data_IF_321898700712
#
_entry.id   IF_321898700712
#
_cell.length_a   1.000
_cell.length_b   1.000
_cell.length_c   1.000
_cell.angle_alpha   90.00
_cell.angle_beta   90.00
_cell.angle_gamma   90.00
#
_symmetry.space_group_name_H-M   'P 1'
#
loop_
_entity.id
_entity.type
_entity.pdbx_description
1 polymer ?
#
# COMPACT_ATOMS: atom_id res chain seq x y z
N UNK A 1 -11.13 -7.37 35.09
CA UNK A 1 -10.12 -7.69 34.23
C UNK A 1 -8.85 -6.91 33.56
N UNK A 2 -7.92 -6.45 34.01
CA UNK A 2 -7.58 -5.19 33.52
C UNK A 2 -6.68 -5.85 31.81
N UNK A 3 -7.33 -5.45 30.48
CA UNK A 3 -6.33 -5.80 29.66
C UNK A 3 -4.87 -5.34 29.74
N UNK A 4 -3.94 -6.65 29.32
CA UNK A 4 -2.47 -6.34 28.91
C UNK A 4 -2.62 -5.98 27.95
N UNK A 5 -1.09 -5.45 27.93
CA UNK A 5 -0.58 -5.11 26.48
C UNK A 5 -0.54 -5.59 25.15
N UNK A 6 -0.35 -6.78 25.41
CA UNK A 6 -0.35 -7.84 24.25
C UNK A 6 -1.76 -7.80 24.11
N UNK A 7 -2.76 -8.30 24.89
CA UNK A 7 -3.87 -8.10 24.34
C UNK A 7 -4.70 -6.80 23.87
N UNK A 8 -4.13 -5.31 24.01
CA UNK A 8 -4.47 -4.59 23.55
C UNK A 8 -3.81 -4.37 22.02
N UNK A 9 -2.70 -4.74 21.97
CA UNK A 9 -2.08 -5.16 20.48
C UNK A 9 -2.87 -5.93 19.53
N UNK A 10 -2.98 -7.38 20.04
CA UNK A 10 -4.00 -8.28 18.87
C UNK A 10 -5.31 -7.31 18.94
N UNK A 11 -5.61 -7.40 19.85
CA UNK A 11 -7.13 -6.56 19.64
C UNK A 11 -6.60 -5.22 18.05
N UNK A 12 -5.96 -4.25 18.10
CA UNK A 12 -5.87 -3.78 17.28
C UNK A 12 -5.36 -4.04 15.70
N UNK A 13 -4.35 -5.54 15.71
CA UNK A 13 -3.86 -6.26 14.96
C UNK A 13 -5.15 -6.64 14.26
N UNK A 14 -5.99 -7.18 14.74
CA UNK A 14 -7.46 -8.25 14.27
C UNK A 14 -8.25 -7.11 13.65
N UNK A 15 -8.20 -5.61 14.37
CA UNK A 15 -9.64 -4.88 13.94
C UNK A 15 -8.87 -4.31 12.60
N UNK A 16 -7.69 -3.94 12.27
CA UNK A 16 -7.04 -3.48 10.69
C UNK A 16 -7.57 -4.86 10.00
N UNK A 17 -7.70 -5.70 10.21
CA UNK A 17 -7.83 -7.01 9.35
C UNK A 17 -6.31 -7.58 8.90
N UNK A 18 -6.54 -8.42 8.19
CA UNK A 18 -5.32 -9.77 7.59
C UNK A 18 -4.88 -8.45 6.82
N UNK A 19 -3.55 -8.64 6.54
CA UNK A 19 -2.62 -8.11 5.77
C UNK A 19 -2.15 -7.02 6.38
N UNK A 20 -2.70 -6.18 7.35
CA UNK A 20 -2.25 -5.26 7.65
C UNK A 20 -0.48 -4.76 8.45
N UNK A 21 0.80 -4.64 7.88
CA UNK A 21 1.47 -3.94 8.01
C UNK A 21 1.74 -3.40 8.86
N UNK A 22 2.41 -3.20 10.07
CA UNK A 22 2.98 -2.64 11.05
C UNK A 22 4.27 -2.81 12.14
N UNK A 23 4.58 -1.39 12.68
CA UNK A 23 5.98 -1.64 13.32
C UNK A 23 5.64 -1.50 14.79
N UNK A 24 6.50 -1.10 15.84
CA UNK A 24 6.54 -0.76 16.98
C UNK A 24 5.76 0.47 17.63
N UNK A 25 5.70 1.52 16.47
CA UNK A 25 5.04 2.81 16.70
C UNK A 25 4.12 2.67 16.43
N UNK A 26 3.09 1.56 15.51
CA UNK A 26 1.91 1.67 15.83
C UNK A 26 1.28 1.40 16.89
N UNK A 27 1.79 1.11 17.85
CA UNK A 27 1.50 0.99 19.19
C UNK A 27 2.13 1.82 20.09
N UNK A 28 2.47 3.30 19.87
CA UNK A 28 3.41 3.65 20.75
C UNK A 28 2.43 4.31 22.09
N UNK A 29 1.19 4.16 21.32
CA UNK A 29 0.07 4.86 22.52
C UNK A 29 -0.51 4.21 23.53
N UNK A 30 0.02 2.53 23.54
CA UNK A 30 -0.49 1.69 24.30
C UNK A 30 0.74 1.46 25.76
N UNK A 31 1.97 1.85 25.29
CA UNK A 31 2.53 1.07 26.12
C UNK A 31 4.21 1.56 25.79
N UNK A 32 5.31 1.61 26.74
CA UNK A 32 6.87 1.95 26.47
C UNK A 32 7.19 1.13 25.59
N UNK A 33 8.17 1.58 24.78
CA UNK A 33 8.95 0.56 23.94
C UNK A 33 9.55 -0.22 24.28
N UNK A 34 9.84 -0.83 25.09
CA UNK A 34 10.28 -2.16 25.72
C UNK A 34 8.68 -3.08 26.21
N UNK A 35 7.30 -2.05 26.54
CA UNK A 35 6.74 -2.97 27.02
C UNK A 35 5.92 -3.97 25.28
N UNK A 36 6.05 -2.87 24.53
CA UNK A 36 5.36 -2.79 23.15
C UNK A 36 6.71 -3.91 22.41
N UNK A 37 8.04 -4.09 22.56
CA UNK A 37 8.33 -5.09 21.72
C UNK A 37 8.31 -6.46 22.53
N UNK A 38 8.11 -6.47 24.03
CA UNK A 38 7.96 -7.83 24.56
C UNK A 38 6.67 -8.60 23.91
N UNK A 39 5.70 -7.08 24.30
CA UNK A 39 4.42 -7.73 23.46
C UNK A 39 4.19 -8.80 22.04
N UNK A 40 4.89 -7.89 21.10
CA UNK A 40 4.90 -7.88 19.88
C UNK A 40 5.99 -9.19 19.95
N UNK A 41 7.04 -9.81 20.38
CA UNK A 41 7.53 -10.83 20.23
C UNK A 41 7.01 -12.29 21.05
N UNK A 42 6.10 -11.96 21.94
CA UNK A 42 5.29 -13.18 22.34
C UNK A 42 3.94 -13.60 21.46
N UNK A 43 4.10 -12.34 20.96
CA UNK A 43 2.81 -12.62 19.30
C UNK A 43 3.06 -13.51 18.64
N UNK A 44 4.42 -12.96 18.40
CA UNK A 44 4.97 -13.82 17.31
C UNK A 44 5.44 -15.28 17.68
N UNK A 45 6.27 -15.42 18.70
CA UNK A 45 5.73 -16.56 19.08
C UNK A 45 5.19 -17.46 18.49
N UNK A 46 4.08 -16.76 19.63
CA UNK A 46 2.27 -17.49 19.38
C UNK A 46 1.42 -18.15 18.02
N UNK A 47 2.82 -17.46 16.73
CA UNK A 47 2.20 -17.04 15.49
C UNK A 47 0.97 -16.41 15.22
N UNK A 48 0.77 -16.21 15.90
CA UNK A 48 -0.54 -14.95 16.02
C UNK A 48 -0.39 -13.40 14.51
N UNK A 49 1.21 -13.35 14.52
CA UNK A 49 1.83 -12.45 13.54
C UNK A 49 2.81 -13.19 12.93
N UNK A 50 3.49 -12.38 11.90
CA UNK A 50 4.54 -12.71 11.18
C UNK A 50 5.67 -11.41 11.10
N UNK A 51 6.83 -12.10 11.34
CA UNK A 51 8.01 -10.99 11.25
C UNK A 51 8.11 -10.84 9.29
N UNK A 52 8.33 -9.70 9.06
CA UNK A 52 8.68 -9.78 7.26
C UNK A 52 10.00 -8.73 7.19
N UNK A 53 10.53 -8.24 7.93
CA UNK A 53 12.14 -7.77 8.24
C UNK A 53 12.32 -7.64 9.71
N UNK A 54 13.14 -7.16 10.11
CA UNK A 54 13.62 -6.31 11.29
C UNK A 54 12.63 -5.23 11.97
N UNK A 55 12.30 -5.46 13.14
CA UNK A 55 11.01 -4.42 13.19
C UNK A 55 9.90 -4.19 12.56
N UNK A 56 10.02 -5.03 11.39
CA UNK A 56 8.30 -4.96 10.50
C UNK A 56 7.52 -5.95 10.57
N UNK A 57 6.38 -6.04 10.52
CA UNK A 57 5.71 -6.87 11.06
C UNK A 57 3.96 -7.41 10.19
N UNK A 58 3.86 -8.25 10.02
CA UNK A 58 2.51 -8.43 9.38
C UNK A 58 1.15 -9.43 9.97
N UNK A 59 -0.12 -9.08 9.71
CA UNK A 59 -0.80 -10.30 10.09
C UNK A 59 -1.37 -10.85 8.94
N UNK A 60 -1.01 -11.94 8.68
CA UNK A 60 -1.12 -12.53 7.46
C UNK A 60 -2.23 -13.31 6.71
N UNK A 61 -2.47 -12.93 5.39
CA UNK A 61 -3.49 -13.20 5.01
C UNK A 61 -3.06 -15.21 4.21
N UNK A 62 -4.23 -15.49 4.20
CA UNK A 62 -4.27 -17.07 3.69
C UNK A 62 -5.17 -16.93 3.01
N UNK A 63 -4.87 -17.87 1.63
CA UNK A 63 -5.27 -18.16 0.52
C UNK A 63 -5.72 -19.54 0.49
N UNK A 64 -7.92 -19.80 0.75
CA UNK A 64 -7.83 -21.33 0.82
C UNK A 64 -7.98 -21.89 -0.43
N UNK A 65 -7.95 -21.17 -1.56
CA UNK A 65 -7.75 -21.48 -3.08
C UNK A 65 -5.78 -22.55 -3.68
N UNK A 66 -5.14 -21.24 -2.23
CA UNK A 66 -3.57 -21.83 -2.60
C UNK A 66 -3.07 -22.93 -1.74
N UNK A 67 -4.08 -23.00 -0.81
CA UNK A 67 -3.61 -23.56 0.29
C UNK A 67 -2.19 -22.84 0.96
N UNK A 68 -2.49 -21.66 1.09
CA UNK A 68 -1.18 -20.99 1.92
C UNK A 68 -1.21 -19.80 1.92
N UNK A 69 -0.22 -19.31 3.12
CA UNK A 69 -0.37 -18.08 3.55
C UNK A 69 0.72 -17.27 2.20
N UNK A 70 -0.33 -15.97 2.14
CA UNK A 70 0.14 -15.09 1.24
C UNK A 70 1.25 -13.86 1.08
N UNK A 71 2.33 -13.77 0.41
CA UNK A 71 3.12 -12.72 0.51
C UNK A 71 2.40 -11.52 1.43
N UNK A 72 3.21 -10.62 2.00
CA UNK A 72 3.16 -9.50 2.09
C UNK A 72 2.52 -8.47 1.42
N UNK A 73 2.11 -7.57 1.43
CA UNK A 73 1.61 -6.20 1.14
C UNK A 73 3.17 -5.55 0.77
N UNK A 74 3.82 -5.38 0.04
CA UNK A 74 5.17 -4.56 0.24
C UNK A 74 5.14 -2.97 0.19
N UNK A 75 3.85 -2.47 -0.48
CA UNK A 75 3.61 -1.39 -0.20
C UNK A 75 2.90 -0.96 0.96
N UNK A 76 2.37 -1.82 1.87
CA UNK A 76 2.11 -1.61 3.26
C UNK A 76 3.10 -1.33 3.71
N UNK A 77 4.05 -2.18 3.83
CA UNK A 77 5.66 -2.71 4.02
C UNK A 77 6.27 -1.53 4.17
N UNK A 78 6.60 -0.94 3.16
CA UNK A 78 6.98 0.58 2.69
C UNK A 78 6.54 1.65 3.46
N UNK A 79 5.37 1.42 3.74
CA UNK A 79 4.49 2.31 4.39
C UNK A 79 4.61 2.51 5.75
N UNK A 80 4.80 1.32 6.04
CA UNK A 80 5.16 0.80 7.49
C UNK A 80 6.94 1.64 8.00
N UNK A 81 7.54 1.08 7.04
CA UNK A 81 8.96 1.64 7.49
C UNK A 81 9.26 3.26 7.44
N UNK A 82 7.93 3.70 6.59
CA UNK A 82 8.73 5.13 6.21
C UNK A 82 7.71 5.65 7.57
N UNK A 83 6.76 4.87 7.97
CA UNK A 83 6.18 5.57 9.13
C UNK A 83 6.96 5.47 10.90
N UNK A 84 7.72 4.35 10.62
CA UNK A 84 8.74 4.42 11.96
C UNK A 84 9.60 4.89 11.50
N UNK A 85 10.56 5.34 10.58
CA UNK A 85 11.35 6.55 10.24
C UNK A 85 10.96 7.85 10.38
N UNK A 86 10.06 8.21 10.42
CA UNK A 86 8.91 9.68 10.25
C UNK A 86 9.45 10.11 8.71
N UNK A 87 9.47 9.16 7.76
CA UNK A 87 9.58 9.77 6.37
C UNK A 87 8.62 10.04 5.56
N UNK A 88 7.98 10.85 4.64
CA UNK A 88 7.17 11.05 3.82
C UNK A 88 8.19 10.41 2.19
N UNK A 89 7.09 9.49 1.45
CA UNK A 89 7.01 8.76 0.41
C UNK A 89 6.65 9.04 -0.59
N UNK A 90 6.70 8.79 -1.73
CA UNK A 90 5.70 8.68 -2.89
C UNK A 90 6.45 7.38 -3.55
N UNK A 91 5.33 6.91 -4.26
CA UNK A 91 5.67 5.33 -4.70
C UNK A 91 6.40 6.08 -6.52
N UNK A 92 7.39 5.41 -6.85
CA UNK A 92 7.91 5.54 -7.98
C UNK A 92 6.74 5.21 -9.70
N UNK A 93 6.67 5.78 -10.02
CA UNK A 93 6.37 5.46 -12.02
C UNK A 93 6.39 3.92 -12.04
N UNK A 94 7.64 3.51 -12.25
CA UNK A 94 7.78 1.95 -12.31
C UNK A 94 7.23 1.11 -11.16
N UNK A 95 7.55 1.54 -10.07
CA UNK A 95 6.64 0.45 -8.60
C UNK A 95 4.97 0.54 -8.92
N UNK A 96 4.70 1.99 -9.59
CA UNK A 96 3.15 2.03 -9.47
C UNK A 96 2.41 1.37 -10.67
N UNK A 97 3.02 1.22 -11.64
CA UNK A 97 2.63 0.76 -12.89
C UNK A 97 2.59 -1.03 -12.17
N UNK A 98 3.82 -1.82 -11.55
CA UNK A 98 4.22 -3.11 -11.14
C UNK A 98 2.85 -3.41 -10.17
N UNK A 99 2.13 -2.33 -9.31
CA UNK A 99 1.26 -2.75 -8.08
C UNK A 99 0.15 -2.70 -8.78
N UNK A 100 -0.48 -1.86 -10.00
CA UNK A 100 -1.58 -1.75 -10.98
C UNK A 100 -1.43 -3.17 -12.47
N UNK A 101 -0.54 -3.69 -11.87
CA UNK A 101 -0.08 -5.03 -13.05
C UNK A 101 -0.37 -4.55 -14.80
N UNK A 102 -0.12 -3.57 -14.63
CA UNK A 102 0.10 -2.57 -16.23
C UNK A 102 2.16 -3.03 -16.53
N UNK A 103 3.13 -3.13 -15.56
CA UNK A 103 4.12 -4.05 -16.11
C UNK A 103 4.31 -5.23 -16.22
N UNK A 104 4.38 -6.03 -17.01
CA UNK A 104 5.14 -7.45 -17.32
C UNK A 104 6.29 -7.92 -16.47
N UNK A 105 7.13 -6.98 -15.93
CA UNK A 105 8.23 -7.25 -15.82
C UNK A 105 7.87 -7.48 -14.11
N UNK A 106 8.19 -8.18 -13.38
CA UNK A 106 8.30 -9.05 -11.72
C UNK A 106 9.42 -8.17 -11.26
N UNK A 107 9.27 -6.89 -10.62
CA UNK A 107 10.68 -6.31 -10.16
C UNK A 107 10.82 -7.32 -8.88
N UNK A 108 11.79 -7.56 -8.80
CA UNK A 108 12.65 -7.84 -7.65
C UNK A 108 12.82 -6.65 -6.46
N UNK A 109 12.47 -5.29 -7.12
CA UNK A 109 12.65 -4.14 -6.76
C UNK A 109 11.48 -3.21 -6.51
N UNK A 110 11.16 -2.48 -5.72
CA UNK A 110 9.80 -1.84 -5.41
C UNK A 110 10.94 -0.69 -4.88
N UNK A 111 10.80 0.20 -5.94
CA UNK A 111 11.40 2.01 -5.66
C UNK A 111 10.27 2.99 -5.10
N UNK A 112 10.74 3.46 -4.19
CA UNK A 112 10.22 4.64 -3.37
C UNK A 112 10.76 5.77 -3.24
N UNK A 113 10.16 6.98 -3.88
CA UNK A 113 11.12 8.12 -3.19
C UNK A 113 10.90 8.77 -2.02
N UNK A 114 11.50 9.10 -1.58
CA UNK A 114 11.28 9.74 0.37
C UNK A 114 12.50 10.68 0.26
N UNK A 115 11.89 11.30 1.36
CA UNK A 115 12.52 12.68 2.02
C UNK A 115 13.40 12.62 3.37
N UNK A 116 13.70 11.21 3.43
CA UNK A 116 14.41 10.48 4.20
C UNK A 116 16.12 9.98 3.44
N UNK A 117 16.95 9.47 3.74
CA UNK A 117 18.24 9.07 3.09
C UNK A 117 17.87 7.97 2.11
N UNK A 118 18.61 7.76 1.28
CA UNK A 118 18.31 6.33 0.48
C UNK A 118 19.02 5.16 1.06
N UNK A 119 17.69 4.16 1.71
CA UNK A 119 18.13 2.78 2.20
C UNK A 119 17.52 1.60 1.33
N UNK A 120 17.62 0.62 1.45
CA UNK A 120 17.03 -0.83 0.83
C UNK A 120 16.32 -1.22 2.35
N UNK A 121 15.47 -1.93 2.01
CA UNK A 121 14.92 -2.87 3.14
C UNK A 121 14.43 -4.58 2.30
N UNK A 122 14.97 -5.28 2.49
CA UNK A 122 14.78 -6.76 2.09
C UNK A 122 13.35 -7.35 2.77
N UNK A 123 11.98 -7.55 2.24
CA UNK A 123 11.62 -8.37 2.54
C UNK A 123 11.55 -9.55 1.44
N UNK A 124 11.37 -10.89 2.33
CA UNK A 124 11.05 -12.52 1.71
C UNK A 124 12.30 -12.19 0.43
N UNK A 125 12.34 -12.13 -0.60
CA UNK A 125 13.02 -12.14 -2.07
C UNK A 125 12.89 -10.66 -2.55
N UNK A 126 11.93 -9.86 -2.02
CA UNK A 126 11.75 -8.75 -2.71
C UNK A 126 12.39 -8.08 -1.68
N UNK A 127 13.38 -6.70 -2.26
CA UNK A 127 13.89 -5.49 -2.22
C UNK A 127 12.84 -4.04 -2.28
N UNK A 128 12.64 -3.56 -1.08
CA UNK A 128 12.06 -2.23 -0.92
C UNK A 128 13.43 -0.93 -0.66
N UNK A 129 13.11 -0.12 -2.07
CA UNK A 129 14.39 0.85 -2.21
C UNK A 129 14.27 2.24 -2.31
N UNK A 130 14.47 2.83 -0.80
CA UNK A 130 13.79 4.30 -0.61
C UNK A 130 14.95 5.39 -1.61
N UNK A 131 14.33 6.53 -2.33
CA UNK A 131 15.46 6.70 -2.77
C UNK A 131 15.75 8.37 -2.59
N UNK A 132 16.57 8.99 -1.97
CA UNK A 132 16.09 10.40 -1.54
C UNK A 132 15.61 11.68 -2.32
N UNK A 133 15.04 11.96 -2.24
CA UNK A 133 14.30 12.67 -3.67
C UNK A 133 13.69 13.98 -1.99
N UNK A 134 13.47 15.24 -2.96
CA UNK A 134 12.94 16.68 -2.53
C UNK A 134 11.24 16.65 -2.89
N UNK A 135 10.88 15.77 -2.24
CA UNK A 135 9.43 15.28 -2.53
C UNK A 135 8.61 17.04 -2.77
N UNK A 136 8.67 17.45 -3.51
CA UNK A 136 7.98 18.77 -4.19
C UNK A 136 6.71 18.93 -4.65
N UNK A 137 6.05 17.38 -4.54
CA UNK A 137 4.80 17.09 -5.67
C UNK A 137 3.70 16.10 -4.28
N UNK A 138 4.66 15.84 -3.27
CA UNK A 138 3.85 14.60 -2.30
C UNK A 138 2.54 14.88 -2.04
N UNK A 139 1.43 15.54 -2.71
CA UNK A 139 0.32 16.48 -2.29
C UNK A 139 -1.10 15.57 -2.46
N UNK A 140 -1.01 14.27 -2.85
CA UNK A 140 -1.85 13.34 -2.76
C UNK A 140 -2.13 12.84 -1.06
N UNK A 141 -3.38 12.81 -0.85
CA UNK A 141 -3.58 12.32 0.52
C UNK A 141 -3.79 10.77 0.82
N UNK A 142 -4.84 10.62 -0.67
CA UNK A 142 -4.86 8.81 -0.75
C UNK A 142 -3.68 7.55 -1.32
N UNK A 143 -3.45 6.75 -0.76
CA UNK A 143 -2.70 6.00 -1.15
C UNK A 143 -3.09 5.63 -3.00
N UNK A 144 -4.30 5.40 -3.59
CA UNK A 144 -4.57 5.37 -4.79
C UNK A 144 -4.31 6.24 -5.51
N UNK A 145 -4.89 7.60 -5.19
CA UNK A 145 -4.63 9.15 -5.97
C UNK A 145 -3.13 9.04 -6.13
N UNK A 146 -1.99 8.41 -5.40
CA UNK A 146 -1.08 8.57 -5.96
C UNK A 146 -0.44 7.47 -6.17
N UNK A 147 -1.20 6.67 -6.35
CA UNK A 147 -0.71 5.07 -7.18
C UNK A 147 -0.72 5.26 -8.52
N UNK A 148 -2.35 5.74 -8.72
CA UNK A 148 -2.89 6.00 -10.61
C UNK A 148 -2.05 7.31 -11.25
N UNK A 149 -1.69 8.41 -10.29
CA UNK A 149 -0.91 9.64 -10.93
C UNK A 149 0.39 8.95 -11.35
N UNK A 150 1.04 8.39 -10.31
CA UNK A 150 1.88 8.31 -10.30
C UNK A 150 2.42 7.04 -11.95
N UNK A 151 1.58 6.32 -11.93
CA UNK A 151 1.33 5.08 -13.06
C UNK A 151 0.94 5.91 -14.44
N UNK A 152 0.10 6.89 -14.52
CA UNK A 152 -0.42 7.62 -15.50
C UNK A 152 0.95 8.42 -16.13
N UNK A 153 1.95 8.68 -15.01
CA UNK A 153 2.65 9.56 -15.52
C UNK A 153 3.95 9.27 -16.13
N UNK A 154 4.13 7.60 -15.95
CA UNK A 154 4.96 6.99 -15.76
C UNK A 154 4.75 6.94 -17.30
N UNK A 155 3.06 6.29 -17.27
CA UNK A 155 3.22 5.68 -19.16
C UNK A 155 3.40 6.92 -19.71
N UNK A 156 2.77 8.14 -19.50
CA UNK A 156 2.48 9.37 -20.55
C UNK A 156 1.50 9.41 -21.59
N UNK A 157 0.67 10.13 -21.72
CA UNK A 157 -0.23 10.61 -22.45
C UNK A 157 -0.42 9.12 -23.21
N UNK A 158 0.29 9.64 -24.18
CA UNK A 158 0.65 8.60 -25.47
C UNK A 158 0.01 7.16 -25.21
N UNK A 159 0.14 6.50 -24.23
CA UNK A 159 0.47 5.15 -23.86
C UNK A 159 -0.72 4.80 -23.02
N UNK A 160 -1.49 5.75 -22.50
CA UNK A 160 -2.91 5.63 -21.86
C UNK A 160 -4.07 5.32 -22.53
N UNK A 161 -4.25 4.28 -22.99
CA UNK A 161 -5.33 3.36 -23.95
C UNK A 161 -6.21 3.13 -22.93
N UNK A 162 -7.34 2.74 -23.49
CA UNK A 162 -8.96 2.01 -23.08
C UNK A 162 -8.58 1.38 -22.17
N UNK A 163 -7.79 -0.17 -22.18
CA UNK A 163 -7.51 -1.24 -22.20
C UNK A 163 -6.79 -0.87 -20.77
N UNK A 164 -5.85 0.19 -20.65
CA UNK A 164 -4.95 0.72 -19.30
C UNK A 164 -6.14 1.30 -18.50
N UNK A 165 -6.75 1.93 -18.81
CA UNK A 165 -7.77 2.71 -17.87
C UNK A 165 -8.62 1.64 -17.73
N UNK A 166 -9.19 0.62 -18.76
CA UNK A 166 -9.95 -0.76 -17.61
C UNK A 166 -9.09 -1.38 -16.81
N UNK A 167 -7.94 -1.61 -16.90
CA UNK A 167 -7.32 -2.57 -16.19
C UNK A 167 -6.47 -1.62 -14.67
N UNK A 168 -7.02 -0.51 -14.79
CA UNK A 168 -6.61 0.38 -13.55
C UNK A 168 -7.69 0.09 -12.73
N UNK A 169 -9.19 0.63 -13.91
CA UNK A 169 -10.16 0.77 -13.18
C UNK A 169 -10.52 -0.48 -12.35
N UNK A 170 -10.40 -2.06 -12.94
CA UNK A 170 -10.28 -3.09 -11.80
C UNK A 170 -9.77 -3.17 -10.53
N UNK A 171 -8.87 -2.29 -10.23
CA UNK A 171 -7.68 -2.47 -9.26
C UNK A 171 -8.03 -1.34 -7.77
N UNK A 172 -8.80 -0.64 -8.77
CA UNK A 172 -9.57 0.28 -7.84
C UNK A 172 -10.88 -0.07 -7.01
N UNK A 173 -10.72 0.76 -5.97
CA UNK A 173 -11.98 0.58 -5.04
C UNK A 173 -12.93 1.40 -5.86
N UNK A 174 -14.32 1.21 -6.51
CA UNK A 174 -15.13 1.97 -6.77
C UNK A 174 -15.54 3.27 -5.52
N UNK A 175 -15.76 2.43 -4.45
CA UNK A 175 -16.60 4.02 -3.67
C UNK A 175 -14.97 4.67 -3.14
N UNK A 176 -14.13 4.67 -3.56
CA UNK A 176 -13.20 5.52 -3.37
C UNK A 176 -12.67 6.61 -4.40
N UNK A 177 -13.56 6.19 -5.57
CA UNK A 177 -13.65 7.35 -6.85
C UNK A 177 -13.86 8.57 -6.61
N UNK A 178 -14.53 9.51 -5.74
CA UNK A 178 -15.58 10.63 -5.80
C UNK A 178 -14.34 11.04 -4.80
N UNK A 179 -13.77 10.33 -3.94
CA UNK A 179 -12.38 10.89 -3.23
C UNK A 179 -10.96 10.81 -3.88
N UNK A 180 -10.90 10.24 -4.31
CA UNK A 180 -9.72 10.09 -5.57
C UNK A 180 -9.93 11.26 -6.41
N UNK A 181 -10.97 11.53 -7.17
CA UNK A 181 -10.96 13.08 -8.22
C UNK A 181 -11.19 14.01 -7.09
N UNK A 182 -11.90 14.36 -5.96
CA UNK A 182 -11.03 15.11 -5.11
C UNK A 182 -9.84 15.43 -4.74
N UNK A 183 -8.52 14.59 -4.50
CA UNK A 183 -7.58 14.28 -4.05
C UNK A 183 -6.73 14.96 -5.49
N UNK A 184 -6.92 14.38 -6.91
CA UNK A 184 -6.41 14.45 -7.68
C UNK A 184 -6.42 16.07 -8.49
N UNK A 185 -7.54 16.65 -8.17
CA UNK A 185 -7.27 17.65 -9.10
C UNK A 185 -6.28 18.53 -9.48
N UNK A 186 -5.35 18.41 -8.62
CA UNK A 186 -4.10 19.74 -8.89
C UNK A 186 -2.78 18.50 -9.23
N UNK A 187 -3.43 17.43 -10.22
CA UNK A 187 -2.81 16.95 -11.14
C UNK A 187 -2.77 17.39 -12.43
N UNK A 188 -1.72 16.92 -13.19
CA UNK A 188 -2.10 18.10 -15.12
C UNK A 188 -2.95 17.47 -14.92
N UNK A 189 -3.86 18.02 -16.05
CA UNK A 189 -5.09 18.09 -16.72
C UNK A 189 -5.26 16.78 -17.40
N UNK A 190 -4.71 16.29 -18.32
CA UNK A 190 -4.75 15.37 -18.68
C UNK A 190 -4.63 13.74 -17.38
N UNK A 191 -4.10 14.03 -16.92
CA UNK A 191 -4.40 13.07 -16.02
C UNK A 191 -5.23 12.83 -14.64
N UNK A 192 -5.74 14.05 -14.71
CA UNK A 192 -6.77 14.23 -14.20
C UNK A 192 -8.18 14.06 -14.92
N UNK A 193 -7.94 14.04 -16.25
CA UNK A 193 -9.17 13.64 -17.14
C UNK A 193 -9.22 12.42 -17.30
N UNK A 194 -8.13 11.49 -17.17
CA UNK A 194 -7.97 10.28 -17.14
C UNK A 194 -8.65 8.87 -16.12
N UNK A 195 -8.29 9.65 -15.01
CA UNK A 195 -8.73 9.67 -13.43
C UNK A 195 -10.49 9.67 -13.88
N UNK A 196 -11.04 10.76 -14.35
CA UNK A 196 -11.98 10.88 -14.22
C UNK A 196 -12.79 9.21 -15.15
N UNK A 197 -12.46 9.36 -16.22
CA UNK A 197 -12.92 8.31 -17.22
C UNK A 197 -12.88 6.63 -16.79
N UNK A 198 -11.87 6.66 -16.08
CA UNK A 198 -11.16 5.23 -15.53
C UNK A 198 -12.38 5.44 -14.36
N UNK A 199 -12.70 6.50 -13.59
CA UNK A 199 -14.00 6.21 -12.10
C UNK A 199 -15.34 6.16 -12.81
N UNK A 200 -16.07 6.81 -14.13
CA UNK A 200 -16.94 6.71 -14.80
C UNK A 200 -17.30 5.47 -15.14
N UNK A 201 -16.07 4.80 -16.06
CA UNK A 201 -16.70 3.19 -16.76
C UNK A 201 -16.83 2.34 -15.34
N UNK A 202 -15.96 2.16 -14.13
CA UNK A 202 -16.26 1.42 -13.30
C UNK A 202 -18.16 1.37 -12.45
N UNK A 203 -18.23 2.85 -12.43
CA UNK A 203 -19.69 3.14 -12.40
C UNK A 203 -20.85 2.11 -13.37
N UNK A 204 -20.47 2.45 -14.70
CA UNK A 204 -21.26 1.88 -15.37
C UNK A 204 -20.92 0.08 -15.81
N UNK A 205 -20.34 -0.38 -15.53
CA UNK A 205 -19.67 -1.61 -15.51
C UNK A 205 -20.06 -2.63 -14.36
N UNK A 206 -20.89 -1.68 -13.10
CA UNK A 206 -21.50 -2.56 -12.23
C UNK A 206 -23.12 -2.96 -12.80
N UNK A 207 -23.49 -1.93 -13.49
CA UNK A 207 -25.32 -1.46 -13.69
C UNK A 207 -25.59 -2.62 -14.73
N UNK A 208 -24.60 -3.57 -15.73
CA UNK A 208 -25.03 -4.78 -16.31
C UNK A 208 -25.43 -5.93 -15.74
N UNK A 209 -26.74 -6.19 -15.85
CA UNK A 209 -27.37 -7.26 -15.32
C UNK A 209 -27.02 -8.73 -15.95
N UNK A 210 -26.52 -9.36 -14.74
CA UNK A 210 -25.80 -11.18 -15.24
C UNK A 210 -27.21 -11.32 -16.35
N UNK A 211 -26.23 -12.19 -17.61
CA UNK A 211 -27.32 -12.77 -18.19
C UNK A 211 -27.89 -14.04 -17.82
N UNK A 212 -29.07 -14.67 -17.81
CA UNK A 212 -30.25 -15.28 -17.23
C UNK A 212 -29.56 -16.84 -17.53
#
# INVERSE_FOLDING_TARGET
MTQTIKDKIIARVYGKGRGWVFTQIDFADLGTRQSVDVALHRLLNEGRIRRIARGVYDYPRYSDLLETTLAPDYDLAARAIARRQGWRIQISGSAALNILGLSTQVPGRLTYLSDGPSQEFVINENTIEFRHSSLKESGFRLRESSLVVQALRALGPDHVTQDVMDRIGRRLNPALCPRILKDTKTAAGWIHQAIREICEGEIHGQSSPAPR
#
